data_IF_193134145930
#
_entry.id   IF_193134145930
#
_cell.length_a   1.000
_cell.length_b   1.000
_cell.length_c   1.000
_cell.angle_alpha   90.00
_cell.angle_beta   90.00
_cell.angle_gamma   90.00
#
_symmetry.space_group_name_H-M   'P 1'
#
loop_
_entity.id
_entity.type
_entity.pdbx_description
1 polymer ?
#
# COMPACT_ATOMS: atom_id res chain seq x y z
N UNK A 1 14.79 -8.50 20.94
CA UNK A 1 13.73 -8.41 20.04
C UNK A 1 14.58 -7.64 19.13
N UNK A 2 14.09 -7.19 17.82
CA UNK A 2 14.61 -6.32 16.62
C UNK A 2 13.62 -5.42 15.84
N UNK A 3 13.50 -4.49 15.34
CA UNK A 3 12.41 -3.53 14.76
C UNK A 3 13.00 -3.19 13.39
N UNK A 4 12.92 -3.99 12.53
CA UNK A 4 13.66 -3.19 11.25
C UNK A 4 12.62 -2.89 10.25
N UNK A 5 12.93 -2.07 9.14
CA UNK A 5 12.61 -1.42 8.32
C UNK A 5 12.40 -2.00 6.90
N UNK A 6 11.31 -2.86 5.97
CA UNK A 6 11.56 -3.74 5.28
C UNK A 6 11.54 -2.77 3.94
N UNK A 7 10.39 -1.64 4.10
CA UNK A 7 10.52 -0.73 3.18
C UNK A 7 9.70 0.58 3.32
N UNK A 8 10.41 1.59 2.86
CA UNK A 8 9.58 2.94 2.88
C UNK A 8 9.10 3.16 1.26
N UNK A 9 7.64 3.94 0.93
CA UNK A 9 6.95 4.31 -0.24
C UNK A 9 6.64 5.01 0.35
N UNK A 10 6.28 6.04 -0.94
CA UNK A 10 5.43 7.39 -0.54
C UNK A 10 4.70 7.57 0.07
N UNK A 11 3.52 6.37 0.74
CA UNK A 11 2.48 7.48 1.38
C UNK A 11 2.27 5.74 2.23
N UNK A 12 3.03 4.98 2.18
CA UNK A 12 3.17 3.77 3.71
C UNK A 12 4.56 3.16 3.28
N UNK A 13 4.65 2.67 4.63
CA UNK A 13 5.70 1.78 5.28
C UNK A 13 5.74 0.22 5.82
N UNK A 14 6.70 -0.52 5.29
CA UNK A 14 6.37 -1.96 5.88
C UNK A 14 8.03 -1.87 6.88
N UNK A 15 7.45 -2.64 7.91
CA UNK A 15 7.98 -3.49 9.15
C UNK A 15 7.86 -4.22 9.21
N UNK A 16 8.91 -5.18 10.22
CA UNK A 16 9.47 -6.23 10.92
C UNK A 16 9.73 -6.55 12.34
N UNK A 17 9.04 -7.35 12.92
CA UNK A 17 9.32 -7.23 14.46
C UNK A 17 10.05 -8.61 14.31
N UNK A 18 11.26 -8.67 14.58
CA UNK A 18 12.39 -10.36 14.48
C UNK A 18 12.29 -10.11 15.91
N UNK A 19 11.57 -11.31 16.06
CA UNK A 19 10.92 -12.25 17.70
C UNK A 19 11.46 -13.51 18.04
N UNK A 20 12.45 -13.93 16.65
CA UNK A 20 12.51 -15.49 16.68
C UNK A 20 11.31 -16.48 16.40
N UNK A 21 9.96 -15.72 16.28
CA UNK A 21 9.06 -15.90 15.23
C UNK A 21 8.65 -16.33 14.30
N UNK A 22 8.04 -17.41 13.35
CA UNK A 22 7.47 -17.06 11.86
C UNK A 22 6.00 -16.50 11.44
N UNK A 23 6.00 -15.80 11.08
CA UNK A 23 4.33 -14.97 10.83
C UNK A 23 4.04 -13.92 11.96
N UNK A 24 3.88 -14.89 13.43
CA UNK A 24 3.17 -14.19 14.30
C UNK A 24 3.60 -14.08 15.62
N UNK A 25 3.87 -12.96 16.59
CA UNK A 25 4.52 -12.92 17.90
C UNK A 25 3.14 -13.68 18.87
N UNK A 26 3.96 -13.71 19.83
CA UNK A 26 3.26 -14.70 20.96
C UNK A 26 2.11 -14.37 21.73
N UNK A 27 2.38 -13.25 21.71
CA UNK A 27 0.96 -12.03 22.20
C UNK A 27 1.00 -10.80 20.87
N UNK A 28 -0.14 -10.49 20.78
CA UNK A 28 -0.50 -9.48 20.25
C UNK A 28 0.49 -7.97 20.79
N UNK A 29 1.15 -7.14 20.07
CA UNK A 29 1.85 -6.07 20.64
C UNK A 29 1.22 -4.64 20.24
N UNK A 30 1.45 -3.46 20.86
CA UNK A 30 0.81 -2.25 20.56
C UNK A 30 2.34 -1.62 19.49
N UNK A 31 1.54 -0.74 18.32
CA UNK A 31 2.17 0.07 17.26
C UNK A 31 1.98 1.66 17.44
N UNK A 32 2.87 2.20 17.76
CA UNK A 32 3.09 4.00 18.07
C UNK A 32 3.51 4.39 16.61
N UNK A 33 2.85 5.94 16.25
CA UNK A 33 3.32 6.64 14.98
C UNK A 33 3.48 8.01 15.59
N UNK A 34 4.55 8.34 15.83
CA UNK A 34 4.89 9.47 16.38
C UNK A 34 4.26 9.84 17.69
N UNK A 35 4.49 9.06 18.37
CA UNK A 35 4.05 8.73 19.72
C UNK A 35 2.41 8.33 19.91
N UNK A 36 1.57 8.50 18.64
CA UNK A 36 0.01 8.19 18.59
C UNK A 36 -0.12 6.45 18.20
N UNK A 37 -0.83 5.65 19.13
CA UNK A 37 -0.95 4.71 18.86
C UNK A 37 -2.25 4.23 17.65
N UNK A 38 -1.28 3.66 16.45
CA UNK A 38 -1.92 3.32 15.47
C UNK A 38 -2.77 1.62 15.36
N UNK A 39 -2.08 0.74 15.92
CA UNK A 39 -2.23 -0.34 16.37
C UNK A 39 -2.50 -0.57 17.60
N UNK A 40 -3.37 -1.01 18.49
CA UNK A 40 -3.62 -1.61 19.90
C UNK A 40 -3.50 -3.03 20.30
N UNK A 41 -3.23 -4.09 18.86
CA UNK A 41 -3.30 -5.65 19.48
C UNK A 41 -2.80 -5.83 17.95
N UNK A 42 -1.40 -5.23 17.51
CA UNK A 42 -0.85 -6.20 16.07
C UNK A 42 -0.50 -7.51 16.09
N UNK A 43 -0.85 -8.34 15.50
CA UNK A 43 -0.92 -9.72 15.89
C UNK A 43 -0.23 -10.65 14.70
N UNK A 44 0.75 -9.88 13.97
CA UNK A 44 1.62 -9.94 12.55
C UNK A 44 2.99 -9.70 12.79
N UNK A 45 3.85 -10.36 12.61
CA UNK A 45 5.16 -9.90 12.95
C UNK A 45 5.58 -8.67 11.73
N UNK A 46 5.08 -9.10 10.65
CA UNK A 46 4.95 -8.28 9.22
C UNK A 46 4.35 -7.21 9.38
N UNK A 47 3.78 -5.87 9.22
CA UNK A 47 3.07 -4.76 9.48
C UNK A 47 3.23 -3.49 8.74
N UNK A 48 2.38 -2.86 8.28
CA UNK A 48 2.19 -2.07 7.58
C UNK A 48 1.57 -0.43 7.91
N UNK A 49 2.11 0.77 7.76
CA UNK A 49 1.62 1.90 7.74
C UNK A 49 1.30 2.60 6.92
N UNK A 50 -0.01 2.72 6.82
CA UNK A 50 -0.35 3.28 5.47
C UNK A 50 -0.78 5.26 5.93
N UNK A 51 -1.91 5.93 5.06
CA UNK A 51 -1.72 6.85 5.12
C UNK A 51 -0.47 8.26 5.26
N UNK A 52 0.44 8.23 4.93
CA UNK A 52 1.41 8.83 5.34
C UNK A 52 1.61 9.78 4.35
N UNK A 53 2.78 11.01 4.99
CA UNK A 53 2.36 12.20 4.12
C UNK A 53 3.59 11.54 3.17
N UNK A 54 4.10 11.90 1.53
CA UNK A 54 5.50 11.65 1.24
C UNK A 54 6.75 12.90 1.66
N UNK A 55 7.79 12.14 1.49
CA UNK A 55 9.46 13.54 1.69
C UNK A 55 8.89 13.36 3.40
N UNK A 56 8.10 12.90 4.48
CA UNK A 56 7.75 13.21 5.89
C UNK A 56 8.81 12.21 6.38
N UNK A 57 9.29 12.64 7.83
CA UNK A 57 10.00 11.89 8.88
C UNK A 57 9.14 11.19 9.84
N UNK A 58 9.00 9.98 10.25
CA UNK A 58 7.91 9.59 11.08
C UNK A 58 9.10 8.24 12.38
N UNK A 59 8.55 8.62 13.57
CA UNK A 59 8.92 7.59 14.22
C UNK A 59 7.81 6.45 14.70
N UNK A 60 8.27 5.38 14.36
CA UNK A 60 7.43 4.19 14.78
C UNK A 60 8.18 3.33 15.96
N UNK A 61 7.39 3.41 16.64
CA UNK A 61 7.89 2.70 18.33
C UNK A 61 6.19 1.52 17.95
N UNK A 62 7.17 0.26 18.86
CA UNK A 62 6.69 -1.26 18.92
C UNK A 62 6.69 -0.98 20.75
N UNK A 63 5.93 -1.67 20.93
CA UNK A 63 5.40 -2.09 22.80
C UNK A 63 5.55 -3.53 23.02
N UNK A 64 6.21 -4.86 23.15
CA UNK A 64 5.93 -6.03 22.90
C UNK A 64 6.77 -6.66 23.95
N UNK A 65 5.89 -7.69 24.72
CA UNK A 65 6.77 -8.40 25.57
C UNK A 65 7.61 -8.04 26.83
N UNK A 66 6.90 -6.53 27.22
CA UNK A 66 7.77 -5.51 28.22
C UNK A 66 8.67 -4.63 27.35
N UNK A 67 9.46 -4.73 26.00
CA UNK A 67 10.20 -3.50 25.61
C UNK A 67 9.86 -2.85 25.13
N UNK A 68 10.15 -2.13 24.60
CA UNK A 68 10.04 -0.79 24.05
C UNK A 68 11.13 -0.40 22.78
N UNK A 69 10.58 -1.22 21.27
CA UNK A 69 11.50 -0.27 20.74
C UNK A 69 11.18 1.02 19.45
N UNK A 70 12.41 1.54 18.69
CA UNK A 70 11.30 2.50 18.25
C UNK A 70 12.28 2.57 16.86
N UNK A 71 11.65 3.45 15.85
CA UNK A 71 12.80 3.26 14.60
C UNK A 71 12.11 5.03 13.62
N UNK A 72 13.30 5.48 13.74
CA UNK A 72 12.98 7.01 12.21
C UNK A 72 12.89 6.11 11.35
N UNK A 73 12.20 6.62 10.22
CA UNK A 73 12.16 6.59 8.69
C UNK A 73 11.69 7.50 8.26
N UNK A 74 12.34 7.89 6.54
CA UNK A 74 11.57 8.73 5.79
C UNK A 74 10.92 7.99 5.19
N UNK A 75 9.48 8.49 4.35
CA UNK A 75 8.63 8.08 2.97
C UNK A 75 9.35 8.55 2.12
N UNK A 76 9.25 7.92 0.42
CA UNK A 76 9.69 8.47 -0.41
C UNK A 76 8.85 9.93 -0.56
N UNK A 77 9.72 10.99 -1.28
CA UNK A 77 9.32 11.70 -2.42
C UNK A 77 8.52 11.54 -3.29
N UNK A 78 6.95 12.00 -3.33
CA UNK A 78 6.28 12.34 -4.19
C UNK A 78 6.23 13.68 -5.06
N UNK A 79 6.91 13.05 -6.78
CA UNK A 79 6.81 13.84 -7.83
C UNK A 79 5.48 13.64 -8.43
N UNK A 80 4.70 13.40 -8.49
CA UNK A 80 3.54 13.67 -9.02
C UNK A 80 2.23 12.71 -8.12
N UNK A 81 0.98 13.31 -8.57
CA UNK A 81 0.10 12.85 -8.05
C UNK A 81 -1.44 12.67 -8.90
N UNK A 82 -1.84 11.69 -9.16
CA UNK A 82 -2.65 11.42 -10.45
C UNK A 82 -3.83 11.16 -9.54
N UNK A 83 -5.10 11.42 -8.96
CA UNK A 83 -6.48 11.32 -9.01
C UNK A 83 -6.97 10.15 -10.33
N UNK A 84 -7.01 9.17 -9.58
CA UNK A 84 -7.34 8.17 -11.04
C UNK A 84 -9.25 8.59 -11.07
N UNK A 85 -9.87 9.01 -10.37
CA UNK A 85 -10.95 9.52 -10.66
C UNK A 85 -11.40 10.70 -11.97
N UNK A 86 -10.23 11.04 -12.17
CA UNK A 86 -10.38 11.99 -13.10
C UNK A 86 -10.21 11.81 -14.67
N UNK A 87 -9.83 10.25 -14.62
CA UNK A 87 -9.73 9.66 -15.75
C UNK A 87 -11.54 8.77 -16.29
N UNK A 88 -12.63 9.58 -15.40
CA UNK A 88 -14.14 8.59 -15.62
C UNK A 88 -14.26 6.93 -15.28
N UNK A 89 -13.48 6.80 -14.10
CA UNK A 89 -13.85 5.56 -13.66
C UNK A 89 -15.41 5.62 -13.21
N UNK A 90 -15.83 4.15 -13.13
CA UNK A 90 -17.16 4.23 -12.38
C UNK A 90 -16.98 2.88 -11.22
N UNK A 91 -17.16 3.42 -10.09
CA UNK A 91 -16.72 2.13 -9.09
C UNK A 91 -18.36 1.53 -8.57
N UNK A 92 -19.26 1.13 -9.40
CA UNK A 92 -20.39 0.50 -9.15
C UNK A 92 -19.81 -1.09 -9.18
N UNK A 93 -18.67 -1.62 -9.43
CA UNK A 93 -18.36 -3.11 -9.29
C UNK A 93 -18.65 -4.15 -10.36
N UNK A 94 -19.22 -2.94 -11.77
CA UNK A 94 -20.10 -3.63 -12.72
C UNK A 94 -18.96 -3.38 -13.94
N UNK A 95 -18.70 -1.55 -14.08
CA UNK A 95 -18.01 -1.08 -15.29
C UNK A 95 -16.89 -1.70 -15.51
N UNK A 96 -16.63 -2.07 -16.68
CA UNK A 96 -15.24 -2.25 -16.79
C UNK A 96 -14.27 -1.16 -16.67
N UNK A 97 -13.51 -0.71 -15.72
CA UNK A 97 -12.34 0.34 -15.48
C UNK A 97 -11.35 0.15 -16.44
N UNK A 98 -10.81 -1.05 -16.96
CA UNK A 98 -9.41 -1.44 -17.01
C UNK A 98 -8.52 -0.38 -18.12
N UNK A 99 -9.10 -0.20 -19.27
CA UNK A 99 -8.41 1.06 -20.16
C UNK A 99 -8.54 2.51 -19.45
N UNK A 100 -9.37 2.73 -18.47
CA UNK A 100 -9.22 4.14 -17.89
C UNK A 100 -8.18 4.14 -16.45
N UNK A 101 -8.18 3.15 -15.82
CA UNK A 101 -6.92 3.13 -14.76
C UNK A 101 -5.91 2.51 -15.47
N UNK A 102 -5.76 1.95 -16.68
CA UNK A 102 -4.03 1.77 -17.18
C UNK A 102 -3.96 3.03 -17.66
N UNK A 103 -4.75 4.09 -18.44
CA UNK A 103 -4.59 5.21 -19.25
C UNK A 103 -3.90 6.33 -17.49
N UNK A 104 -4.41 5.91 -16.46
CA UNK A 104 -3.71 6.80 -15.64
C UNK A 104 -2.45 6.23 -15.03
N UNK A 105 -1.86 5.28 -14.69
CA UNK A 105 -0.71 4.61 -14.99
C UNK A 105 -0.28 4.61 -15.89
N UNK A 106 -0.50 4.69 -17.16
CA UNK A 106 0.53 4.83 -17.79
C UNK A 106 0.57 6.30 -18.44
N UNK A 107 0.00 7.59 -17.72
CA UNK A 107 0.54 8.76 -17.99
C UNK A 107 1.05 9.15 -16.49
N UNK A 108 1.28 8.57 -15.72
CA UNK A 108 1.59 8.82 -14.26
C UNK A 108 3.20 8.73 -14.90
N UNK A 109 4.19 10.09 -14.27
CA UNK A 109 5.17 9.71 -14.36
C UNK A 109 6.18 9.26 -13.42
N UNK A 110 7.45 8.87 -13.50
CA UNK A 110 8.07 8.41 -12.61
C UNK A 110 7.98 9.23 -11.26
N UNK A 111 8.40 7.88 -9.86
CA UNK A 111 8.12 8.44 -8.43
C UNK A 111 6.66 8.81 -8.26
N UNK A 112 5.79 9.55 -9.48
CA UNK A 112 4.44 9.86 -8.80
C UNK A 112 4.05 8.62 -8.44
N UNK A 113 2.45 8.90 -7.86
CA UNK A 113 1.39 7.47 -7.51
C UNK A 113 -0.15 8.38 -8.09
N UNK A 114 -0.47 7.30 -8.59
CA UNK A 114 -1.71 7.16 -9.06
C UNK A 114 -2.52 6.78 -8.18
N UNK A 115 -3.70 7.58 -7.65
CA UNK A 115 -4.47 7.35 -6.30
C UNK A 115 -5.76 7.05 -6.98
N UNK A 116 -6.32 5.59 -6.32
CA UNK A 116 -7.58 5.07 -6.48
C UNK A 116 -8.59 5.73 -4.93
N UNK A 117 -9.77 6.58 -5.51
CA UNK A 117 -10.08 6.45 -4.31
C UNK A 117 -11.51 5.57 -3.73
N UNK A 118 -12.14 5.19 -2.53
CA UNK A 118 -12.87 4.51 -2.17
C UNK A 118 -14.33 4.00 -3.05
N UNK A 119 -14.39 2.73 -3.55
CA UNK A 119 -15.43 2.46 -4.50
C UNK A 119 -14.86 0.97 -4.62
N UNK A 120 -15.69 0.30 -5.91
CA UNK A 120 -15.44 -0.96 -6.77
C UNK A 120 -15.10 -1.07 -7.99
N UNK A 121 -14.11 -0.86 -8.29
CA UNK A 121 -13.41 -0.98 -9.93
C UNK A 121 -13.23 -2.83 -10.37
N UNK A 122 -14.26 -3.00 -11.16
CA UNK A 122 -13.83 -4.50 -12.14
C UNK A 122 -12.82 -3.90 -13.42
N UNK A 123 -12.08 -4.12 -13.12
CA UNK A 123 -10.77 -4.22 -14.10
C UNK A 123 -10.07 -5.94 -14.47
N UNK A 124 -9.55 -6.01 -15.67
CA UNK A 124 -9.07 -6.94 -16.15
C UNK A 124 -7.29 -6.61 -15.47
N UNK A 125 -6.15 -7.14 -16.57
CA UNK A 125 -5.40 -6.79 -16.01
C UNK A 125 -4.70 -5.85 -16.04
N UNK A 126 -3.67 -5.08 -15.56
CA UNK A 126 -3.14 -3.66 -15.50
C UNK A 126 -1.68 -4.35 -15.40
N UNK A 127 -1.19 -3.26 -16.21
CA UNK A 127 0.59 -3.30 -16.47
C UNK A 127 1.35 -1.88 -15.48
N UNK A 128 1.80 -2.22 -14.10
CA UNK A 128 2.51 -1.37 -14.18
C UNK A 128 3.91 -0.81 -14.36
N UNK A 129 4.02 0.29 -14.33
CA UNK A 129 5.79 0.63 -14.91
C UNK A 129 6.58 0.72 -13.74
N UNK A 130 7.81 0.63 -13.84
CA UNK A 130 8.62 1.12 -12.55
C UNK A 130 8.71 2.24 -11.95
N UNK A 131 8.34 2.15 -10.83
CA UNK A 131 8.95 3.28 -10.00
C UNK A 131 7.63 4.20 -10.16
N UNK A 132 6.42 3.50 -10.03
CA UNK A 132 5.27 4.24 -9.68
C UNK A 132 4.53 3.64 -9.04
N UNK A 133 3.79 4.09 -7.67
CA UNK A 133 2.97 3.85 -7.04
C UNK A 133 1.21 3.65 -7.13
N UNK A 134 0.59 2.34 -6.88
CA UNK A 134 -0.33 2.64 -7.39
C UNK A 134 -1.26 2.79 -5.67
N UNK A 135 -1.88 4.12 -5.61
CA UNK A 135 -2.65 3.47 -3.84
C UNK A 135 -4.04 3.76 -3.71
N UNK A 136 -4.05 2.51 -3.15
CA UNK A 136 -5.62 2.12 -3.04
C UNK A 136 -5.92 2.62 -1.65
N UNK A 137 -6.95 3.80 -1.90
CA UNK A 137 -7.60 4.61 -0.53
C UNK A 137 -8.30 2.96 0.09
N UNK A 138 -8.58 3.51 1.76
CA UNK A 138 -9.26 2.58 2.50
C UNK A 138 -10.63 2.62 1.95
N UNK A 139 -11.35 1.34 1.92
CA UNK A 139 -12.61 1.08 0.81
C UNK A 139 -12.68 1.27 -0.36
N UNK A 140 -10.94 1.34 -1.31
CA UNK A 140 -10.98 1.34 -2.29
C UNK A 140 -10.55 -0.36 -2.51
N UNK A 141 -11.43 -0.89 -3.79
CA UNK A 141 -11.21 -2.46 -4.15
C UNK A 141 -10.95 -2.55 -5.48
N UNK A 142 -10.32 -3.64 -5.85
CA UNK A 142 -9.84 -3.82 -7.41
C UNK A 142 -10.70 -4.70 -7.57
N UNK A 143 -11.87 -5.54 -8.42
CA UNK A 143 -12.40 -6.58 -8.46
C UNK A 143 -11.91 -7.29 -9.63
N UNK A 144 -11.51 -8.51 -9.89
CA UNK A 144 -10.82 -8.94 -11.11
C UNK A 144 -12.01 -9.56 -11.85
N UNK A 145 -11.86 -9.15 -13.19
CA UNK A 145 -12.98 -9.30 -14.36
C UNK A 145 -13.15 -11.09 -14.48
N UNK A 146 -14.48 -11.36 -14.65
CA UNK A 146 -14.62 -13.49 -14.28
C UNK A 146 -14.52 -13.45 -15.92
N UNK A 147 -14.75 -12.57 -17.17
CA UNK A 147 -14.72 -13.23 -17.91
C UNK A 147 -12.84 -13.15 -18.59
N UNK A 148 -12.42 -14.57 -19.09
CA UNK A 148 -11.07 -14.85 -19.51
C UNK A 148 -10.82 -14.16 -20.38
N UNK A 149 -11.69 -13.77 -21.38
CA UNK A 149 -11.64 -13.50 -22.71
C UNK A 149 -11.13 -11.98 -22.74
N UNK A 150 -11.54 -11.23 -21.96
CA UNK A 150 -11.18 -9.80 -21.40
C UNK A 150 -9.60 -9.76 -20.77
N UNK A 151 -8.68 -10.98 -20.52
CA UNK A 151 -7.09 -10.92 -20.13
C UNK A 151 -6.13 -11.35 -21.42
N UNK A 152 -5.32 -10.56 -21.69
CA UNK A 152 -4.32 -10.57 -22.85
C UNK A 152 -3.92 -11.70 -22.44
N UNK A 153 -3.83 -12.57 -23.91
CA UNK A 153 -2.70 -13.63 -23.76
C UNK A 153 -1.06 -13.29 -23.68
N UNK A 154 -0.43 -13.30 -22.88
CA UNK A 154 0.66 -12.66 -22.45
C UNK A 154 2.10 -14.07 -22.99
N UNK A 155 2.92 -13.60 -23.84
CA UNK A 155 4.17 -14.39 -24.15
C UNK A 155 4.61 -15.09 -22.39
N UNK A 156 4.78 -16.30 -23.07
CA UNK A 156 5.54 -16.73 -21.75
C UNK A 156 7.46 -16.57 -21.49
N UNK A 157 7.42 -16.14 -20.50
CA UNK A 157 8.60 -16.14 -20.33
C UNK A 157 9.69 -17.63 -20.53
#
# INVERSE_FOLDING_TARGET
MNLSLIRSMTRSAVFELENGLCFRPAHPFVVTLNGKTVYEACNTNVFSLFSLLPGTEYTVGVQAEGETLSLTFVTEAETFFVDASRYGLVADGETDNTGKLQAALSTCPKGGTVYLPAGRYRTASLFMKSNTTLYLEKGAVLLGDNDRTHYPILPGV
#
